data_IF_495634852957
#
_entry.id   IF_495634852957
#
_cell.length_a   1.000
_cell.length_b   1.000
_cell.length_c   1.000
_cell.angle_alpha   90.00
_cell.angle_beta   90.00
_cell.angle_gamma   90.00
#
_symmetry.space_group_name_H-M   'P 1'
#
loop_
_entity.id
_entity.type
_entity.pdbx_description
1 polymer ?
#
# COMPACT_ATOMS: atom_id res chain seq x y z
N UNK A 1 1.26 19.21 -13.62
CA UNK A 1 0.95 18.48 -12.21
C UNK A 1 2.21 17.22 -11.91
N UNK A 2 2.71 16.89 -10.83
CA UNK A 2 3.79 15.38 -10.57
C UNK A 2 2.88 14.61 -9.48
N UNK A 3 2.60 13.32 -10.22
CA UNK A 3 2.27 12.45 -8.91
C UNK A 3 3.20 11.24 -9.18
N UNK A 4 3.24 11.40 -6.91
CA UNK A 4 4.24 10.18 -6.68
C UNK A 4 2.98 8.94 -6.37
N UNK A 5 2.79 8.25 -6.86
CA UNK A 5 2.72 6.77 -6.39
C UNK A 5 3.62 5.77 -5.70
N UNK A 6 2.75 5.86 -3.94
CA UNK A 6 3.47 4.92 -3.23
C UNK A 6 2.75 3.63 -3.09
N UNK A 7 3.43 2.36 -3.48
CA UNK A 7 2.61 1.28 -3.68
C UNK A 7 3.52 0.71 -2.40
N UNK A 8 2.18 -0.62 -1.88
CA UNK A 8 2.36 -1.25 -0.40
C UNK A 8 2.24 -2.67 -1.22
N UNK A 9 2.97 -2.73 -1.72
CA UNK A 9 2.91 -4.55 -2.45
C UNK A 9 2.52 -5.81 -1.76
N UNK A 10 2.98 -5.69 0.40
CA UNK A 10 3.11 -5.76 0.73
C UNK A 10 1.91 -5.82 2.29
N UNK A 11 1.41 -4.63 2.31
CA UNK A 11 0.55 -4.22 2.70
C UNK A 11 -0.11 -5.05 4.30
N UNK A 12 -0.73 -6.12 3.94
CA UNK A 12 -1.30 -6.60 4.55
C UNK A 12 -0.14 -8.05 5.59
N UNK A 13 1.13 -8.12 4.65
CA UNK A 13 1.87 -9.07 5.81
C UNK A 13 2.41 -7.67 6.46
N UNK A 14 3.03 -6.39 6.18
CA UNK A 14 3.94 -6.02 6.75
C UNK A 14 2.85 -4.77 7.82
N UNK A 15 1.08 -4.97 7.78
CA UNK A 15 0.45 -5.01 8.70
C UNK A 15 0.78 -5.68 10.24
N UNK A 16 0.72 -6.80 9.92
CA UNK A 16 0.31 -8.08 10.47
C UNK A 16 2.16 -8.05 11.08
N UNK A 17 3.39 -8.28 10.85
CA UNK A 17 4.62 -7.95 11.03
C UNK A 17 4.63 -6.17 11.94
N UNK A 18 4.79 -5.53 11.93
CA UNK A 18 4.30 -4.10 12.50
C UNK A 18 4.06 -4.32 13.66
N UNK A 19 3.34 -5.12 13.96
CA UNK A 19 2.40 -5.33 15.50
C UNK A 19 2.93 -6.72 16.55
N UNK A 20 3.91 -7.31 15.46
CA UNK A 20 5.01 -8.56 16.43
C UNK A 20 6.22 -8.10 17.07
N UNK A 21 6.63 -8.64 18.53
CA UNK A 21 7.50 -7.97 18.65
C UNK A 21 9.02 -8.97 18.25
N UNK A 22 8.60 -9.87 17.36
CA UNK A 22 9.67 -10.87 17.03
C UNK A 22 9.02 -10.75 15.18
N UNK A 23 9.90 -10.00 14.21
CA UNK A 23 9.29 -9.96 13.08
C UNK A 23 9.98 -10.56 11.98
N UNK A 24 10.89 -10.92 12.84
CA UNK A 24 11.92 -12.47 11.85
C UNK A 24 11.61 -13.38 12.08
N UNK A 25 10.42 -14.09 12.79
CA UNK A 25 9.64 -15.40 13.17
C UNK A 25 9.36 -16.02 11.34
N UNK A 26 9.14 -16.87 11.65
CA UNK A 26 8.75 -17.53 9.97
C UNK A 26 7.45 -17.66 9.68
N UNK A 27 6.79 -17.05 9.51
CA UNK A 27 5.37 -16.36 9.04
C UNK A 27 4.54 -16.06 7.60
N UNK A 28 3.47 -17.07 8.08
CA UNK A 28 2.39 -17.03 6.55
C UNK A 28 1.06 -15.98 6.69
N UNK A 29 0.91 -15.33 5.72
CA UNK A 29 -0.66 -15.17 5.59
C UNK A 29 -1.40 -16.10 4.98
N UNK A 30 -2.48 -16.23 5.62
CA UNK A 30 -3.46 -17.31 4.76
C UNK A 30 -4.82 -16.53 4.43
N UNK A 31 -5.18 -17.39 3.79
CA UNK A 31 -6.56 -17.00 3.03
C UNK A 31 -6.75 -17.90 2.22
N UNK A 32 -8.54 -17.73 1.66
CA UNK A 32 -9.37 -18.30 0.93
C UNK A 32 -10.07 -19.07 2.10
N UNK A 33 -11.23 -19.99 1.52
CA UNK A 33 -12.16 -20.47 2.03
C UNK A 33 -11.47 -21.92 3.18
N UNK A 34 -12.17 -22.46 4.02
CA UNK A 34 -11.25 -23.27 5.07
C UNK A 34 -11.30 -24.23 4.81
N UNK A 35 -11.78 -25.31 3.70
CA UNK A 35 -11.62 -26.08 2.71
C UNK A 35 -10.39 -26.63 1.62
N UNK A 36 -9.42 -25.09 1.84
CA UNK A 36 -8.84 -24.97 0.45
C UNK A 36 -8.20 -23.44 1.00
N UNK A 37 -7.04 -23.64 1.94
CA UNK A 37 -6.63 -22.85 2.31
C UNK A 37 -5.42 -22.72 1.67
N UNK A 38 -4.91 -20.86 1.40
CA UNK A 38 -3.39 -21.04 0.93
C UNK A 38 -3.08 -19.86 0.97
N UNK A 39 -1.73 -19.79 1.29
CA UNK A 39 -0.38 -18.83 1.35
C UNK A 39 -0.94 -17.57 0.44
N UNK A 40 -1.02 -15.98 1.11
CA UNK A 40 -1.51 -14.73 0.09
C UNK A 40 0.01 -14.61 0.18
N UNK A 41 0.76 -14.78 1.35
CA UNK A 41 1.99 -13.96 1.72
C UNK A 41 3.07 -14.50 2.60
N UNK A 42 4.55 -14.47 2.90
CA UNK A 42 5.29 -15.21 3.23
C UNK A 42 6.30 -14.16 3.59
N UNK A 43 6.51 -14.18 4.48
CA UNK A 43 7.93 -13.01 4.72
C UNK A 43 9.07 -13.71 4.97
N UNK A 44 10.19 -12.89 4.84
CA UNK A 44 11.51 -13.80 3.96
C UNK A 44 12.08 -15.05 5.58
N UNK A 45 11.78 -14.87 6.53
CA UNK A 45 12.01 -16.21 6.93
C UNK A 45 11.38 -17.31 6.73
N UNK A 46 10.08 -17.38 6.34
CA UNK A 46 9.23 -18.20 5.98
C UNK A 46 9.50 -18.89 4.23
N UNK A 47 9.64 -17.74 3.70
CA UNK A 47 10.51 -17.66 2.28
C UNK A 47 11.91 -18.44 2.60
N UNK A 48 13.05 -18.55 3.25
CA UNK A 48 13.78 -19.38 3.45
C UNK A 48 13.52 -20.91 3.96
N UNK A 49 12.57 -21.01 4.46
CA UNK A 49 11.82 -22.27 4.43
C UNK A 49 11.25 -23.12 3.30
N UNK A 50 11.36 -22.59 2.32
CA UNK A 50 10.67 -22.59 0.75
C UNK A 50 9.61 -22.73 0.84
N UNK A 51 8.76 -21.91 1.87
CA UNK A 51 7.50 -21.35 1.49
C UNK A 51 7.09 -20.29 0.53
N UNK A 52 5.75 -20.32 0.04
CA UNK A 52 5.66 -19.29 -1.32
C UNK A 52 4.23 -19.35 -1.14
N UNK A 53 4.23 -17.69 -2.07
CA UNK A 53 2.49 -17.30 -1.75
C UNK A 53 2.06 -18.35 -3.04
N UNK A 54 0.59 -18.50 -3.02
CA UNK A 54 -0.11 -19.56 -3.62
C UNK A 54 -0.03 -20.93 -3.19
N UNK A 55 0.92 -21.50 -3.01
CA UNK A 55 1.06 -22.73 -2.40
C UNK A 55 -0.44 -23.12 -1.18
N UNK A 56 -0.80 -23.98 -1.49
CA UNK A 56 -1.51 -24.83 0.23
C UNK A 56 -1.04 -24.38 1.25
N UNK A 57 -2.17 -24.17 2.42
CA UNK A 57 -1.42 -24.81 3.66
C UNK A 57 -1.04 -26.27 4.05
N UNK A 58 -1.71 -27.21 3.14
CA UNK A 58 -1.66 -28.59 3.38
C UNK A 58 0.14 -28.66 2.63
N UNK A 59 0.08 -28.46 1.91
CA UNK A 59 1.51 -28.51 1.43
C UNK A 59 2.66 -27.59 1.75
N UNK A 60 2.24 -26.73 2.53
CA UNK A 60 3.18 -25.79 3.61
C UNK A 60 3.67 -26.69 4.63
N UNK A 61 2.34 -27.17 5.38
CA UNK A 61 2.66 -28.03 6.44
C UNK A 61 3.75 -29.36 5.94
N UNK A 62 3.42 -29.66 5.06
CA UNK A 62 4.07 -30.92 4.73
C UNK A 62 6.12 -30.42 4.17
N UNK A 63 6.32 -29.32 4.07
CA UNK A 63 7.35 -28.76 3.55
C UNK A 63 8.19 -28.05 4.83
N UNK A 64 7.66 -27.76 5.30
CA UNK A 64 7.92 -26.72 6.78
C UNK A 64 7.36 -27.32 8.18
N UNK A 65 8.22 -27.03 9.28
CA UNK A 65 7.53 -27.36 10.37
C UNK A 65 7.82 -25.62 10.49
N UNK A 66 6.84 -24.97 12.17
CA UNK A 66 7.61 -23.84 12.90
C UNK A 66 7.73 -22.74 12.27
N UNK A 67 6.22 -22.52 11.34
CA UNK A 67 6.04 -21.14 11.38
C UNK A 67 4.82 -20.91 11.71
N UNK A 68 4.13 -19.60 11.26
CA UNK A 68 3.00 -19.09 11.98
C UNK A 68 1.59 -18.84 10.40
N UNK A 69 0.68 -19.42 10.97
CA UNK A 69 0.21 -18.56 10.14
C UNK A 69 -0.88 -17.56 10.57
N UNK A 70 -1.28 -16.89 9.87
CA UNK A 70 -2.21 -15.70 10.69
C UNK A 70 -2.70 -14.84 8.91
N UNK A 71 -4.37 -14.98 9.85
CA UNK A 71 -5.09 -14.36 8.68
C UNK A 71 -5.47 -13.02 8.56
N UNK A 72 -5.27 -12.04 7.42
CA UNK A 72 -5.26 -10.63 7.03
C UNK A 72 -6.64 -10.14 7.90
N UNK A 73 -6.58 -9.12 8.52
CA UNK A 73 -7.85 -8.46 8.95
C UNK A 73 -7.63 -6.97 8.21
N UNK A 74 -8.72 -6.86 6.99
CA UNK A 74 -9.07 -5.56 6.44
C UNK A 74 -9.27 -4.84 6.76
N UNK A 75 -10.23 -4.79 8.17
CA UNK A 75 -10.40 -3.29 8.88
C UNK A 75 -9.27 -2.84 9.26
N UNK A 76 -8.08 -4.03 10.14
CA UNK A 76 -6.86 -3.53 10.42
C UNK A 76 -5.83 -2.78 8.81
N UNK A 77 -5.85 -3.48 8.29
CA UNK A 77 -5.38 -3.28 6.70
C UNK A 77 -6.06 -1.29 6.68
N UNK A 78 -7.09 -1.43 6.50
CA UNK A 78 -7.99 0.00 6.28
C UNK A 78 -7.43 1.15 7.36
N UNK A 79 -7.25 0.91 8.31
CA UNK A 79 -6.42 1.63 9.58
C UNK A 79 -5.02 2.29 8.96
N UNK A 80 -4.44 0.94 8.77
CA UNK A 80 -2.84 1.27 8.58
C UNK A 80 -2.82 1.88 6.94
N UNK A 81 -3.75 1.90 6.41
CA UNK A 81 -4.18 2.78 4.83
C UNK A 81 -4.80 4.25 5.41
N UNK A 82 -5.51 4.61 6.45
CA UNK A 82 -5.92 5.66 6.86
C UNK A 82 -4.95 6.54 7.26
N UNK A 83 -4.08 5.66 8.34
CA UNK A 83 -2.83 6.31 8.81
C UNK A 83 -1.96 7.04 8.05
N UNK A 84 -1.81 5.87 7.15
CA UNK A 84 -0.55 6.06 5.70
C UNK A 84 -1.51 7.65 5.15
N UNK A 85 -2.29 7.63 5.12
CA UNK A 85 -2.97 9.07 4.39
C UNK A 85 -2.79 10.36 5.06
N UNK A 86 -3.42 9.96 6.33
CA UNK A 86 -2.65 11.41 7.35
C UNK A 86 -1.22 11.63 7.39
N UNK A 87 -0.74 10.45 7.49
CA UNK A 87 1.13 10.64 7.39
C UNK A 87 1.32 11.52 5.68
N UNK A 88 0.85 11.22 5.00
CA UNK A 88 1.20 11.91 3.46
C UNK A 88 0.42 12.87 3.10
N UNK A 89 -0.53 13.39 4.17
CA UNK A 89 -1.19 14.83 4.18
C UNK A 89 -0.21 16.02 4.16
N UNK A 90 0.75 15.69 5.37
CA UNK A 90 1.69 16.53 5.67
C UNK A 90 2.96 17.04 4.06
N UNK A 91 2.95 16.06 3.26
CA UNK A 91 3.60 16.35 2.07
C UNK A 91 2.79 16.75 1.25
N UNK A 92 1.48 16.43 1.11
CA UNK A 92 0.92 16.75 -0.15
C UNK A 92 -0.57 17.09 0.53
N UNK A 93 -1.32 18.34 0.42
CA UNK A 93 -3.01 18.52 0.86
C UNK A 93 -3.47 17.33 -0.35
N UNK A 94 -3.32 17.02 -1.65
CA UNK A 94 -4.00 16.43 -2.34
C UNK A 94 -3.24 14.63 -2.03
N UNK A 95 -3.88 13.82 -1.61
CA UNK A 95 -3.55 12.82 -1.33
C UNK A 95 -4.99 11.79 -1.34
N UNK A 96 -4.41 10.80 -1.85
CA UNK A 96 -5.84 9.97 -2.27
C UNK A 96 -5.42 8.41 -1.99
N UNK A 97 -6.48 7.89 -1.67
CA UNK A 97 -6.83 6.11 -1.67
C UNK A 97 -7.43 5.40 -2.71
N UNK A 98 -7.12 5.91 -4.09
CA UNK A 98 -8.29 5.36 -4.97
C UNK A 98 -8.13 3.90 -5.13
N UNK A 99 -6.64 3.71 -5.01
CA UNK A 99 -6.40 2.41 -5.48
C UNK A 99 -5.81 1.65 -4.06
N UNK A 100 -6.12 0.47 -4.03
CA UNK A 100 -6.29 -0.71 -2.82
C UNK A 100 -4.31 -0.87 -2.52
N UNK A 101 -3.90 -0.79 -1.49
CA UNK A 101 -2.45 -0.55 -1.33
C UNK A 101 -1.55 0.00 -2.12
N UNK A 102 -1.92 1.65 -2.48
CA UNK A 102 -1.12 2.72 -2.86
C UNK A 102 -1.79 4.10 -2.03
N UNK A 103 -0.88 4.59 -2.11
CA UNK A 103 -1.38 6.29 -2.60
C UNK A 103 -0.62 7.24 -3.16
N UNK A 104 -1.33 7.62 -3.68
CA UNK A 104 -1.10 8.90 -4.71
C UNK A 104 -1.13 10.20 -3.81
N UNK A 105 0.03 10.88 -4.46
CA UNK A 105 0.43 12.41 -3.84
C UNK A 105 0.41 13.27 -4.89
N UNK A 106 -0.25 14.39 -4.70
CA UNK A 106 0.39 15.43 -5.82
C UNK A 106 1.75 16.09 -5.31
N UNK A 107 3.00 16.14 -5.95
CA UNK A 107 3.77 16.70 -5.48
C UNK A 107 4.42 17.56 -6.00
N UNK A 108 4.09 17.98 -7.25
CA UNK A 108 4.63 19.07 -7.78
C UNK A 108 4.66 20.72 -7.19
N UNK A 109 3.52 20.88 -6.34
CA UNK A 109 3.43 22.05 -5.95
C UNK A 109 4.26 21.74 -4.31
N UNK A 110 4.88 20.71 -3.98
CA UNK A 110 5.38 20.39 -2.53
C UNK A 110 7.32 20.55 -3.06
N UNK A 111 7.70 20.54 -4.08
CA UNK A 111 8.81 20.39 -4.13
C UNK A 111 9.65 21.99 -3.79
N UNK A 112 9.12 22.65 -4.03
CA UNK A 112 9.88 23.87 -3.30
C UNK A 112 10.06 24.00 -2.00
N UNK A 113 9.12 23.04 -0.81
CA UNK A 113 9.01 22.91 0.44
C UNK A 113 10.16 21.92 0.73
N UNK A 114 10.48 20.56 0.06
CA UNK A 114 10.57 19.42 0.64
C UNK A 114 12.21 19.11 -0.26
N UNK A 115 12.45 20.05 -1.64
CA UNK A 115 13.93 19.98 -2.10
C UNK A 115 13.18 19.36 -3.76
N UNK A 116 14.29 18.94 -4.23
CA UNK A 116 14.42 18.24 -5.80
C UNK A 116 13.57 16.99 -5.32
N UNK A 117 13.13 15.73 -6.09
CA UNK A 117 12.47 14.97 -5.88
C UNK A 117 13.17 13.88 -5.36
N UNK A 118 14.80 13.79 -5.79
CA UNK A 118 15.24 13.03 -5.10
C UNK A 118 15.38 12.83 -3.86
N UNK A 119 15.63 14.25 -3.33
CA UNK A 119 15.71 14.24 -1.67
C UNK A 119 14.19 13.92 -1.14
N UNK A 120 13.59 14.61 -2.14
CA UNK A 120 11.91 13.85 -1.27
C UNK A 120 11.70 12.63 -0.88
N UNK A 121 11.88 11.94 -1.95
CA UNK A 121 11.72 10.53 -2.52
C UNK A 121 12.33 9.91 -1.40
N UNK A 122 13.69 10.33 -0.94
CA UNK A 122 14.29 9.73 0.02
C UNK A 122 13.60 9.71 1.43
N UNK A 123 12.90 10.96 1.77
CA UNK A 123 12.88 11.26 2.78
C UNK A 123 11.51 10.21 3.14
N UNK A 124 11.23 10.51 2.03
CA UNK A 124 9.11 9.57 2.09
C UNK A 124 10.00 7.98 2.33
N UNK A 125 10.82 7.36 1.69
CA UNK A 125 11.55 5.96 2.12
C UNK A 125 11.96 5.84 3.63
N UNK A 126 12.48 6.92 3.75
CA UNK A 126 13.00 6.70 5.35
C UNK A 126 12.44 6.87 6.18
N UNK A 127 10.64 7.54 6.04
CA UNK A 127 9.85 7.66 7.16
C UNK A 127 8.61 6.42 7.20
N UNK A 128 8.92 5.84 5.68
CA UNK A 128 8.31 4.46 5.76
C UNK A 128 8.55 3.41 6.36
N UNK A 129 9.96 3.58 6.03
CA UNK A 129 11.31 2.10 6.43
C UNK A 129 10.56 2.33 8.26
N UNK A 130 10.86 3.63 9.01
CA UNK A 130 10.66 3.81 10.33
C UNK A 130 9.09 3.53 10.79
N UNK A 131 8.39 3.37 9.94
CA UNK A 131 6.76 2.79 10.09
C UNK A 131 6.91 1.51 9.74
N UNK A 132 8.23 0.56 9.54
CA UNK A 132 7.69 -0.53 9.16
C UNK A 132 7.07 -1.28 8.07
N UNK A 133 7.12 -0.39 6.71
CA UNK A 133 6.44 -1.04 5.43
C UNK A 133 7.01 -1.08 4.40
N UNK A 134 6.96 -1.41 3.47
CA UNK A 134 7.79 -2.14 2.01
C UNK A 134 6.82 -1.28 1.06
N UNK A 135 8.23 -0.77 0.66
CA UNK A 135 7.11 0.43 -0.35
C UNK A 135 7.73 -0.10 -1.58
N UNK A 136 7.11 0.57 -3.50
CA UNK A 136 7.72 1.61 -3.97
C UNK A 136 6.96 2.40 -4.40
N UNK A 137 7.92 3.18 -4.92
CA UNK A 137 7.91 5.10 -5.26
C UNK A 137 7.58 5.35 -6.72
N UNK A 138 7.27 5.41 -7.53
CA UNK A 138 7.29 6.16 -8.83
C UNK A 138 6.72 7.25 -9.12
N UNK A 139 7.23 8.29 -9.61
CA UNK A 139 6.96 9.94 -10.13
C UNK A 139 6.57 9.72 -11.31
N UNK A 140 5.26 10.26 -11.81
CA UNK A 140 4.91 10.39 -13.06
C UNK A 140 4.01 11.94 -13.37
N UNK A 141 3.45 11.68 -14.73
CA UNK A 141 3.13 13.23 -15.30
C UNK A 141 1.30 13.27 -14.75
N UNK A 142 0.77 11.86 -14.34
CA UNK A 142 -0.86 11.61 -14.34
C UNK A 142 -0.61 10.80 -13.05
N UNK A 143 -1.82 10.77 -12.02
CA UNK A 143 -1.66 9.45 -11.24
C UNK A 143 -2.08 8.09 -11.40
N UNK A 144 -2.73 8.10 -12.56
CA UNK A 144 -2.95 6.30 -13.18
C UNK A 144 -1.40 6.04 -13.53
N UNK A 145 -0.29 6.72 -14.47
CA UNK A 145 0.54 6.07 -15.00
C UNK A 145 1.13 6.16 -13.77
N UNK A 146 1.39 6.68 -12.44
CA UNK A 146 2.31 6.86 -11.48
C UNK A 146 1.94 5.30 -10.86
N UNK A 147 0.79 4.96 -10.37
CA UNK A 147 0.43 4.03 -10.32
C UNK A 147 0.68 2.37 -11.19
N UNK A 148 0.41 2.83 -12.26
CA UNK A 148 0.69 1.82 -13.32
C UNK A 148 1.67 1.48 -13.44
N UNK A 149 2.96 2.13 -13.60
CA UNK A 149 4.43 2.06 -13.63
C UNK A 149 5.26 1.61 -12.18
N UNK A 150 4.45 2.04 -11.05
CA UNK A 150 4.83 1.11 -9.89
C UNK A 150 4.39 -0.20 -9.79
N UNK A 151 4.04 -1.34 -11.02
CA UNK A 151 3.37 -2.27 -10.76
C UNK A 151 4.70 -3.00 -11.26
N UNK A 152 5.64 -2.36 -12.27
CA UNK A 152 6.92 -2.60 -12.66
C UNK A 152 8.28 -2.07 -12.95
N UNK A 153 8.19 -1.05 -11.78
CA UNK A 153 9.27 -0.04 -11.51
C UNK A 153 9.34 0.27 -9.99
N UNK A 154 10.34 0.90 -9.21
CA UNK A 154 10.81 1.32 -8.19
C UNK A 154 11.70 2.10 -8.72
N UNK A 155 11.46 3.43 -7.40
CA UNK A 155 12.75 4.82 -7.86
C UNK A 155 12.36 5.51 -9.62
N UNK A 156 11.52 4.98 -10.17
CA UNK A 156 11.62 5.61 -11.44
C UNK A 156 10.68 7.30 -11.43
N UNK A 157 11.58 7.82 -11.96
CA UNK A 157 10.99 9.59 -12.12
C UNK A 157 11.11 9.73 -13.07
N UNK A 158 9.42 10.08 -13.78
CA UNK A 158 9.29 10.81 -15.27
C UNK A 158 8.39 11.67 -15.00
N UNK A 159 8.61 12.53 -15.19
CA UNK A 159 7.98 13.91 -14.52
C UNK A 159 7.15 14.94 -15.68
N UNK A 160 7.86 14.49 -16.94
CA UNK A 160 6.91 14.89 -18.00
C UNK A 160 6.17 13.69 -18.92
N UNK A 161 5.88 14.40 -19.65
CA UNK A 161 4.23 13.71 -20.40
C UNK A 161 4.86 12.71 -21.12
N UNK A 162 6.20 13.15 -22.03
CA UNK A 162 6.28 12.52 -22.90
C UNK A 162 7.51 11.24 -22.44
N UNK A 163 7.86 11.48 -21.45
CA UNK A 163 9.13 10.65 -20.68
C UNK A 163 7.69 9.18 -20.16
N UNK A 164 6.98 9.92 -19.41
CA UNK A 164 5.85 9.09 -18.96
C UNK A 164 5.07 7.84 -20.04
N UNK A 165 5.21 8.66 -21.26
CA UNK A 165 4.69 7.77 -22.16
C UNK A 165 5.39 7.17 -22.80
N UNK A 166 6.22 7.34 -22.67
CA UNK A 166 7.86 6.12 -23.10
C UNK A 166 7.86 5.03 -21.76
N UNK A 167 8.04 5.39 -21.01
CA UNK A 167 8.06 4.11 -19.85
C UNK A 167 6.53 3.25 -19.47
N UNK A 168 5.76 4.04 -20.22
CA UNK A 168 4.41 3.01 -19.97
C UNK A 168 4.36 2.18 -21.46
N UNK A 169 5.32 2.27 -22.38
CA UNK A 169 5.02 2.04 -23.92
C UNK A 169 5.92 0.51 -23.96
N UNK A 170 6.73 0.07 -22.63
CA UNK A 170 7.30 -0.97 -22.72
C UNK A 170 6.63 -1.98 -21.60
N UNK A 171 5.35 -1.20 -20.91
CA UNK A 171 4.70 -1.79 -20.20
C UNK A 171 3.85 -3.79 -20.34
N UNK A 172 4.27 -4.44 -19.57
CA UNK A 172 3.46 -5.41 -20.05
C UNK A 172 2.01 -5.45 -19.82
N UNK A 173 1.18 -5.53 -20.78
CA UNK A 173 -0.37 -5.38 -20.78
C UNK A 173 -0.82 -5.94 -19.43
N UNK A 174 -0.57 -6.78 -18.79
CA UNK A 174 -1.19 -7.86 -17.65
C UNK A 174 -0.96 -6.77 -16.22
N UNK A 175 0.05 -5.97 -16.51
CA UNK A 175 0.65 -4.68 -15.39
C UNK A 175 0.03 -3.18 -15.61
N UNK A 176 -1.15 -3.24 -16.46
CA UNK A 176 -1.16 -1.77 -16.55
C UNK A 176 -2.47 -1.26 -16.30
N UNK A 177 -3.02 -2.55 -15.43
CA UNK A 177 -4.77 -2.08 -15.49
C UNK A 177 -5.83 -2.69 -15.63
N UNK A 178 -5.65 -2.96 -17.00
CA UNK A 178 -6.91 -3.31 -17.82
C UNK A 178 -7.50 -4.75 -17.26
N UNK A 179 -9.14 -4.59 -17.47
CA UNK A 179 -9.27 -6.14 -16.74
C UNK A 179 -8.92 -7.45 -17.26
N UNK A 180 -9.26 -7.89 -16.66
CA UNK A 180 -8.37 -9.09 -16.82
C UNK A 180 -8.67 -9.85 -18.69
N UNK A 181 -10.07 -9.90 -18.70
CA UNK A 181 -10.34 -10.65 -20.17
C UNK A 181 -9.66 -9.50 -21.21
N UNK A 182 -10.13 -8.52 -20.96
CA UNK A 182 -8.93 -7.33 -21.87
C UNK A 182 -7.96 -7.64 -21.96
N UNK A 183 -6.91 -7.64 -21.23
CA UNK A 183 -5.29 -8.53 -21.38
C UNK A 183 -5.45 -9.77 -21.30
N UNK A 184 -6.07 -10.37 -21.46
CA UNK A 184 -5.97 -11.64 -21.99
C UNK A 184 -6.28 -11.91 -23.36
N UNK A 185 -7.33 -11.10 -23.88
CA UNK A 185 -7.93 -10.53 -24.68
C UNK A 185 -6.62 -10.54 -26.12
N UNK A 186 -5.80 -9.42 -25.59
CA UNK A 186 -4.43 -8.38 -25.98
C UNK A 186 -3.58 -9.56 -26.37
N UNK A 187 -3.54 -10.35 -25.16
CA UNK A 187 -1.99 -11.53 -24.82
C UNK A 187 -2.56 -12.49 -26.46
N UNK A 188 -3.80 -12.56 -26.58
CA UNK A 188 -4.19 -13.76 -27.79
C UNK A 188 -3.84 -13.20 -29.03
N UNK A 189 -4.17 -12.69 -29.18
CA UNK A 189 -3.66 -11.56 -30.39
C UNK A 189 -1.96 -11.41 -30.62
N UNK A 190 -1.16 -11.95 -29.33
CA UNK A 190 0.08 -11.14 -29.74
C UNK A 190 0.62 -9.89 -29.55
N UNK A 191 -0.82 -9.22 -28.49
CA UNK A 191 0.19 -8.00 -27.71
C UNK A 191 0.50 -8.12 -26.77
N UNK A 192 1.13 -8.04 -26.15
CA UNK A 192 2.30 -8.59 -24.81
C UNK A 192 2.71 -6.92 -24.20
N UNK A 193 2.47 -5.73 -24.77
CA UNK A 193 2.82 -4.76 -24.42
C UNK A 193 1.77 -3.34 -24.75
N UNK A 194 1.96 -2.60 -24.07
CA UNK A 194 0.74 -1.50 -23.89
C UNK A 194 1.08 -0.56 -25.49
N UNK A 195 2.38 -0.04 -25.73
CA UNK A 195 2.84 0.00 -26.97
C UNK A 195 2.42 -0.55 -28.03
N UNK A 196 2.12 -1.92 -28.49
CA UNK A 196 1.70 -2.71 -29.12
C UNK A 196 0.16 -2.43 -29.59
N UNK A 197 -0.45 -2.26 -28.28
CA UNK A 197 -2.22 -2.24 -28.16
C UNK A 197 -2.30 -0.48 -28.73
N UNK A 198 -1.37 0.44 -28.47
CA UNK A 198 -1.48 1.95 -28.30
C UNK A 198 -1.61 2.09 -29.63
N UNK A 199 -0.57 1.03 -30.73
CA UNK A 199 -0.37 0.70 -32.27
C UNK A 199 -1.22 0.96 -32.62
N UNK A 200 -2.89 0.14 -32.06
CA UNK A 200 -4.05 -0.39 -32.86
C UNK A 200 -4.96 1.30 -33.77
N UNK A 201 -5.57 1.28 -34.53
CA UNK A 201 -6.45 2.46 -34.30
C UNK A 201 -7.54 2.18 -33.21
N UNK A 202 -7.74 3.72 -33.11
CA UNK A 202 -9.05 4.02 -31.90
C UNK A 202 -10.20 3.02 -32.35
N UNK A 203 -10.64 2.81 -33.35
CA UNK A 203 -11.54 2.64 -33.64
C UNK A 203 -11.92 1.03 -33.51
N UNK A 204 -10.87 0.64 -33.94
CA UNK A 204 -10.98 -1.10 -33.75
C UNK A 204 -10.97 -1.35 -32.32
N UNK A 205 -10.26 -0.57 -31.50
CA UNK A 205 -10.30 -1.10 -30.14
C UNK A 205 -11.90 -0.53 -29.44
N UNK A 206 -12.49 0.45 -30.24
CA UNK A 206 -13.62 0.64 -29.37
C UNK A 206 -15.01 -0.55 -30.29
N UNK A 207 -14.60 -1.13 -31.10
CA UNK A 207 -15.54 -1.83 -31.76
C UNK A 207 -15.47 -3.38 -30.77
N UNK A 208 -14.22 -3.67 -30.59
CA UNK A 208 -13.45 -4.92 -29.58
C UNK A 208 -13.89 -5.13 -28.31
N UNK A 209 -13.44 -3.91 -27.49
CA UNK A 209 -13.52 -3.72 -26.29
C UNK A 209 -14.43 -3.16 -25.81
N UNK A 210 -15.02 -3.06 -24.53
CA UNK A 210 -15.82 -2.12 -23.65
C UNK A 210 -15.55 -0.71 -23.30
N UNK A 211 -16.10 -0.20 -23.53
CA UNK A 211 -15.78 1.76 -23.71
C UNK A 211 -14.97 2.21 -22.31
N UNK A 212 -14.89 1.00 -21.06
CA UNK A 212 -13.91 0.92 -20.27
C UNK A 212 -12.58 1.10 -20.87
N UNK A 213 -12.25 0.13 -21.40
CA UNK A 213 -10.86 -0.22 -21.92
C UNK A 213 -10.11 1.27 -22.11
N UNK A 214 -11.02 2.17 -22.88
CA UNK A 214 -10.53 2.81 -23.67
C UNK A 214 -10.75 4.03 -22.68
N UNK A 215 -11.45 4.06 -21.61
CA UNK A 215 -11.53 5.26 -21.09
C UNK A 215 -10.27 4.98 -20.10
N UNK A 216 -9.94 3.77 -19.37
CA UNK A 216 -8.83 3.68 -18.99
C UNK A 216 -7.67 3.59 -19.47
N UNK A 217 -7.19 2.93 -20.85
CA UNK A 217 -6.18 3.79 -21.67
C UNK A 217 -6.11 5.17 -21.99
N UNK A 218 -7.21 6.36 -21.83
CA UNK A 218 -7.22 7.78 -22.36
C UNK A 218 -6.55 7.83 -20.87
N UNK A 219 -7.18 7.70 -19.90
CA UNK A 219 -6.65 8.31 -18.38
C UNK A 219 -5.20 7.52 -18.27
N UNK A 220 -4.52 6.68 -18.67
CA UNK A 220 -3.21 6.06 -18.37
C UNK A 220 -2.35 7.06 -19.15
N UNK A 221 -3.01 7.36 -20.12
CA UNK A 221 -2.09 8.50 -21.08
C UNK A 221 -2.61 10.16 -20.68
N UNK A 222 -2.81 10.35 -20.01
CA UNK A 222 -3.42 11.49 -19.16
C UNK A 222 -4.50 12.37 -20.51
N UNK A 223 -4.88 11.83 -21.43
CA UNK A 223 -5.96 12.01 -22.15
C UNK A 223 -7.50 12.48 -21.45
N UNK A 224 -7.83 11.92 -20.28
CA UNK A 224 -9.02 12.34 -19.06
C UNK A 224 -8.24 12.00 -18.27
N UNK A 225 -8.77 12.78 -17.31
CA UNK A 225 -8.43 12.94 -15.96
C UNK A 225 -9.27 12.00 -15.11
N UNK A 226 -8.68 11.21 -13.87
CA UNK A 226 -8.88 10.22 -12.91
C UNK A 226 -9.51 11.14 -12.00
N UNK A 227 -10.90 11.00 -11.84
CA UNK A 227 -11.48 11.45 -10.68
C UNK A 227 -11.18 11.27 -9.21
N UNK A 228 -10.01 12.00 -8.16
CA UNK A 228 -9.75 11.66 -7.59
C UNK A 228 -10.54 12.23 -6.10
N UNK A 229 -10.86 10.98 -5.03
CA UNK A 229 -11.34 11.90 -3.71
C UNK A 229 -10.32 11.54 -3.35
N UNK A 230 -9.67 13.23 -2.66
CA UNK A 230 -8.68 13.58 -1.53
C UNK A 230 -8.82 13.24 -0.30
N UNK A 231 -7.88 12.50 0.46
CA UNK A 231 -7.92 12.56 1.86
C UNK A 231 -8.03 13.64 2.79
N UNK A 232 -9.10 13.27 4.17
CA UNK A 232 -9.58 14.83 4.60
C UNK A 232 -9.22 14.09 5.95
N UNK A 233 -7.85 14.77 7.05
CA UNK A 233 -7.58 14.38 8.12
C UNK A 233 -9.04 14.48 8.74
N UNK A 234 -9.10 13.40 9.66
CA UNK A 234 -10.01 13.33 10.52
C UNK A 234 -9.62 14.31 11.81
N UNK A 235 -10.59 15.09 12.54
CA UNK A 235 -10.09 15.83 14.07
C UNK A 235 -9.15 14.91 14.87
N UNK A 236 -9.71 13.91 14.77
CA UNK A 236 -9.16 13.13 16.33
C UNK A 236 -8.33 11.84 15.65
N UNK A 237 -7.28 11.67 16.41
CA UNK A 237 -6.71 10.53 16.29
C UNK A 237 -7.63 9.40 17.51
N UNK A 238 -7.38 7.95 16.88
CA UNK A 238 -8.11 7.08 17.67
C UNK A 238 -7.63 5.73 16.72
N UNK A 239 -7.33 4.59 17.49
CA UNK A 239 -5.88 3.75 17.05
C UNK A 239 -5.99 2.74 18.31
N UNK A 240 -6.92 1.34 17.73
CA UNK A 240 -7.06 -0.08 18.69
C UNK A 240 -5.97 -1.26 18.35
N UNK A 241 -5.13 -1.37 19.07
CA UNK A 241 -4.85 -2.40 19.44
C UNK A 241 -5.18 -3.91 20.19
N UNK A 242 -5.44 -5.06 18.99
CA UNK A 242 -5.57 -6.22 20.14
C UNK A 242 -4.55 -7.23 19.82
N UNK A 243 -4.41 -7.82 21.46
CA UNK A 243 -3.47 -8.51 21.71
C UNK A 243 -3.76 -9.71 21.93
N UNK A 244 -3.13 -10.30 21.36
CA UNK A 244 -3.27 -12.23 21.19
C UNK A 244 -2.76 -12.93 21.93
N UNK A 245 -2.10 -12.41 23.29
CA UNK A 245 -1.78 -12.95 24.45
C UNK A 245 -2.00 -12.28 26.18
N UNK A 246 -2.14 -12.89 26.40
CA UNK A 246 -2.25 -12.31 28.36
C UNK A 246 -0.81 -11.55 28.48
N UNK A 247 -0.92 -9.96 29.09
CA UNK A 247 0.06 -9.84 29.37
C UNK A 247 -0.27 -8.98 30.91
N UNK A 248 1.15 -10.12 31.43
CA UNK A 248 1.34 -10.52 32.79
C UNK A 248 2.56 -9.02 33.45
N UNK A 249 3.17 -8.35 32.81
CA UNK A 249 3.96 -7.62 32.96
C UNK A 249 3.47 -5.94 32.13
N UNK A 250 3.97 -4.96 32.95
CA UNK A 250 4.27 -3.71 32.51
C UNK A 250 5.38 -3.41 31.05
N UNK A 251 6.36 -4.31 31.31
CA UNK A 251 7.06 -4.50 30.24
C UNK A 251 6.59 -5.20 28.93
N UNK A 252 5.78 -5.78 29.12
CA UNK A 252 5.06 -6.45 28.02
C UNK A 252 3.92 -5.55 26.91
N UNK A 253 3.38 -4.35 27.34
CA UNK A 253 2.72 -2.97 27.25
C UNK A 253 3.72 -2.20 26.52
N UNK A 254 5.15 -2.10 26.99
CA UNK A 254 5.91 -0.98 26.06
C UNK A 254 5.90 -1.39 24.57
N UNK A 255 6.19 -2.41 23.97
CA UNK A 255 5.95 -2.26 22.59
C UNK A 255 4.45 -2.17 21.95
N UNK A 256 3.79 -2.38 22.27
CA UNK A 256 2.63 -2.10 21.72
C UNK A 256 2.09 -0.48 21.86
N UNK A 257 2.68 0.04 23.38
CA UNK A 257 2.27 1.52 23.04
C UNK A 257 3.44 2.41 22.65
N UNK A 258 4.69 1.94 22.31
CA UNK A 258 5.43 2.41 21.87
C UNK A 258 4.95 2.80 20.33
N UNK A 259 4.40 1.82 19.82
CA UNK A 259 3.92 1.47 18.45
C UNK A 259 3.11 2.60 18.43
N UNK A 260 1.44 2.86 18.96
CA UNK A 260 0.31 3.16 19.43
C UNK A 260 0.60 4.69 19.05
N UNK A 261 2.12 4.90 19.98
CA UNK A 261 2.53 6.39 20.32
C UNK A 261 3.32 6.92 18.66
N UNK A 262 3.84 6.32 18.15
CA UNK A 262 4.58 6.52 17.17
C UNK A 262 3.91 6.67 15.61
N UNK A 263 2.72 5.99 15.77
CA UNK A 263 1.22 6.17 14.77
C UNK A 263 0.71 7.77 14.93
N UNK A 264 0.45 7.89 16.51
CA UNK A 264 0.06 9.06 16.63
C UNK A 264 1.02 10.57 16.30
N UNK A 265 2.14 10.22 16.41
CA UNK A 265 3.20 11.16 16.00
C UNK A 265 2.88 11.33 14.50
N UNK A 266 2.85 10.04 13.76
CA UNK A 266 2.93 10.54 12.39
C UNK A 266 1.63 11.19 11.85
N UNK A 267 0.37 10.47 12.58
CA UNK A 267 -0.99 11.54 12.39
C UNK A 267 -0.34 12.96 12.75
N UNK A 268 -0.11 13.60 13.88
CA UNK A 268 -0.11 15.12 14.46
C UNK A 268 1.20 15.54 13.47
N UNK A 269 2.04 15.12 13.10
CA UNK A 269 3.11 15.46 11.84
C UNK A 269 2.43 16.05 10.38
N UNK A 270 1.38 14.84 10.31
CA UNK A 270 0.45 15.28 9.21
C UNK A 270 -0.32 16.17 9.49
N UNK A 271 -0.72 16.93 9.93
CA UNK A 271 -1.23 18.21 10.33
C UNK A 271 -0.91 19.55 11.15
N UNK A 272 0.27 19.34 11.17
CA UNK A 272 1.68 20.08 11.58
C UNK A 272 0.56 20.69 13.03
N UNK A 273 0.84 19.72 13.85
CA UNK A 273 -0.08 19.90 15.30
C UNK A 273 0.71 19.18 16.42
N UNK A 274 0.43 19.86 17.80
CA UNK A 274 0.78 18.92 18.98
C UNK A 274 -0.26 18.30 19.78
N UNK A 275 -0.25 17.45 20.83
CA UNK A 275 -0.94 16.83 21.39
C UNK A 275 -0.55 17.49 22.95
N UNK A 276 -2.08 18.07 23.85
CA UNK A 276 -1.53 18.27 24.89
C UNK A 276 -2.36 17.07 25.84
N UNK A 277 -2.94 15.91 25.73
CA UNK A 277 -3.34 15.41 26.17
C UNK A 277 -3.98 13.94 25.91
N UNK A 278 -3.49 12.91 25.92
CA UNK A 278 -4.54 11.62 25.17
C UNK A 278 -5.20 10.87 26.18
N UNK A 279 -5.97 9.99 25.98
CA UNK A 279 -6.50 8.84 26.77
C UNK A 279 -5.83 7.35 26.28
N UNK A 280 -5.36 6.75 26.99
CA UNK A 280 -5.64 5.23 26.75
C UNK A 280 -6.60 4.33 27.31
N UNK A 281 -6.73 3.56 26.71
CA UNK A 281 -7.62 2.64 27.42
C UNK A 281 -7.43 1.04 27.06
N UNK A 282 -7.53 1.04 28.26
CA UNK A 282 -7.18 -0.69 28.61
C UNK A 282 -8.42 -1.48 28.69
N UNK A 283 -8.48 -2.56 27.61
CA UNK A 283 -9.33 -3.42 27.63
C UNK A 283 -9.51 -4.71 28.29
N UNK A 284 -9.86 -5.12 29.44
CA UNK A 284 -9.25 -5.91 30.06
C UNK A 284 -10.34 -7.49 29.67
N UNK A 285 -9.52 -8.56 29.15
CA UNK A 285 -10.80 -10.14 28.99
C UNK A 285 -11.64 -10.21 29.96
N UNK A 286 -11.32 -10.39 31.16
CA UNK A 286 -12.39 -9.85 32.55
C UNK A 286 -11.85 -8.72 33.50
N UNK A 287 -13.04 -7.90 34.55
CA UNK A 287 -13.22 -7.22 35.08
C UNK A 287 -13.23 -5.70 34.22
N UNK A 288 -13.13 -4.72 35.19
CA UNK A 288 -13.70 -3.43 34.41
C UNK A 288 -12.52 -2.69 33.51
N UNK A 289 -12.58 -1.88 32.42
CA UNK A 289 -11.16 -1.30 31.53
C UNK A 289 -10.56 -0.12 32.65
N UNK A 290 -9.45 -0.20 32.58
CA UNK A 290 -8.56 0.83 32.45
C UNK A 290 -8.70 1.92 31.86
N UNK A 291 -8.61 3.30 32.29
CA UNK A 291 -8.91 4.21 31.41
C UNK A 291 -6.70 5.18 32.45
N UNK A 292 -6.35 5.42 31.35
CA UNK A 292 -5.56 6.20 31.57
C UNK A 292 -5.18 7.51 30.76
N UNK A 293 -5.39 8.89 31.49
CA UNK A 293 -4.86 9.75 31.00
C UNK A 293 -3.59 10.31 31.35
N UNK A 294 -3.18 10.78 29.63
CA UNK A 294 -1.54 11.31 29.80
C UNK A 294 -1.75 12.71 29.57
N UNK A 295 -1.20 14.07 30.16
CA UNK A 295 -1.28 15.13 29.33
C UNK A 295 -0.19 16.14 30.67
#
# INVERSE_FOLDING_TARGET
MLWACILLPQLALDTVLRERDDPDTPLVLIGGPTQRRVLQAVNPAAAALGLRAGQTLTAARALADGFTCVEADPKRIDQVQQLLAAWAYRFSAQVSLHYPRALLLEVGSSLQLFGPWPLFEARLRQELAELGLRQRIVLASNPVAARMLANGHDGLAVGDVDATRAALLGMPITRVGLPAEAAEAFARMGLHQLGQVLALPRDTLARRFAAQVQLHLDQLLGLRNLGLDFYQPPDRFETRLELNFDVESHQALLFPLRRMLNDLAAFLAGRDCGVQRFCLHLEHAEGPDTLLKVG
#
